data_IF_284447672399
#
_entry.id   IF_284447672399
#
_cell.length_a   1.000
_cell.length_b   1.000
_cell.length_c   1.000
_cell.angle_alpha   90.00
_cell.angle_beta   90.00
_cell.angle_gamma   90.00
#
_symmetry.space_group_name_H-M   'P 1'
#
loop_
_entity.id
_entity.type
_entity.pdbx_description
1 polymer ?
#
# COMPACT_ATOMS: atom_id res chain seq x y z
N UNK A 1 -8.88 -2.96 16.69
CA UNK A 1 -7.74 -1.42 16.83
C UNK A 1 -6.97 -2.34 16.15
N UNK A 2 -6.20 -3.47 16.78
CA UNK A 2 -5.04 -4.35 16.45
C UNK A 2 -5.16 -4.64 15.19
N UNK A 3 -5.99 -5.21 14.87
CA UNK A 3 -6.10 -5.51 13.45
C UNK A 3 -5.55 -4.67 12.32
N UNK A 4 -6.09 -3.55 12.66
CA UNK A 4 -5.96 -2.54 11.78
C UNK A 4 -4.62 -2.51 11.92
N UNK A 5 -3.81 -2.13 12.86
CA UNK A 5 -2.41 -2.05 13.04
C UNK A 5 -1.73 -3.08 12.17
N UNK A 6 -2.18 -4.04 12.72
CA UNK A 6 -1.13 -5.70 11.60
C UNK A 6 -1.68 -5.32 10.29
N UNK A 7 -3.03 -5.03 9.95
CA UNK A 7 -3.03 -5.19 8.82
C UNK A 7 -2.32 -3.59 8.26
N UNK A 8 -1.72 -2.71 8.71
CA UNK A 8 -1.46 -1.58 8.04
C UNK A 8 0.33 -1.75 8.01
N UNK A 9 0.80 -2.57 9.18
CA UNK A 9 2.31 -3.31 8.93
C UNK A 9 2.24 -4.12 7.89
N UNK A 10 1.37 -4.76 7.87
CA UNK A 10 1.69 -6.13 6.71
C UNK A 10 1.23 -5.49 5.13
N UNK A 11 1.01 -4.38 4.93
CA UNK A 11 0.21 -3.64 3.84
C UNK A 11 2.05 -2.62 3.39
N UNK A 12 2.83 -2.57 4.23
CA UNK A 12 3.91 -1.92 4.65
C UNK A 12 4.89 -2.27 4.29
N UNK A 13 4.92 -3.76 4.51
CA UNK A 13 5.89 -4.67 4.04
C UNK A 13 5.67 -5.24 3.13
N UNK A 14 4.66 -5.33 2.49
CA UNK A 14 4.13 -5.48 0.98
C UNK A 14 4.58 -4.74 -0.07
N UNK A 15 4.76 -3.71 0.56
CA UNK A 15 4.66 -2.35 -0.49
C UNK A 15 6.57 -2.66 -0.64
N UNK A 16 7.38 -2.41 0.51
CA UNK A 16 8.70 -2.11 0.93
C UNK A 16 9.39 -3.66 -0.31
N UNK A 17 8.49 -4.82 -0.23
CA UNK A 17 9.17 -5.96 -0.88
C UNK A 17 9.04 -5.54 -2.34
N UNK A 18 7.39 -5.51 -2.42
CA UNK A 18 7.18 -5.16 -3.70
C UNK A 18 8.16 -3.73 -4.53
N UNK A 19 8.64 -2.90 -4.11
CA UNK A 19 9.41 -1.55 -4.55
C UNK A 19 10.66 -2.84 -4.75
N UNK A 20 11.59 -3.33 -4.08
CA UNK A 20 12.89 -4.11 -4.02
C UNK A 20 12.51 -5.03 -5.64
N UNK A 21 11.49 -5.54 -5.55
CA UNK A 21 11.65 -6.53 -7.03
C UNK A 21 11.07 -5.98 -8.06
N UNK A 22 10.57 -4.79 -7.95
CA UNK A 22 10.23 -3.49 -9.20
C UNK A 22 11.73 -3.04 -9.51
N UNK A 23 12.46 -2.49 -8.76
CA UNK A 23 13.59 -2.11 -8.87
C UNK A 23 14.89 -3.06 -9.61
N UNK A 24 14.66 -4.29 -8.97
CA UNK A 24 15.29 -5.27 -9.03
C UNK A 24 14.73 -6.36 -10.94
N UNK A 25 13.49 -6.04 -10.98
CA UNK A 25 13.49 -6.33 -12.29
C UNK A 25 13.76 -5.39 -13.65
N UNK A 26 13.76 -3.83 -12.99
CA UNK A 26 14.62 -3.18 -13.86
C UNK A 26 15.43 -3.31 -14.01
N UNK A 27 16.77 -3.47 -12.92
CA UNK A 27 18.05 -3.46 -13.35
C UNK A 27 18.48 -4.61 -14.29
N UNK A 28 17.46 -5.98 -13.88
CA UNK A 28 17.86 -7.15 -15.26
C UNK A 28 17.39 -6.67 -16.62
N UNK A 29 16.04 -5.91 -16.55
CA UNK A 29 16.43 -5.18 -18.27
C UNK A 29 17.09 -4.53 -18.62
N UNK A 30 17.81 -3.59 -17.91
CA UNK A 30 18.68 -2.75 -18.23
C UNK A 30 20.12 -3.82 -18.64
N UNK A 31 20.11 -4.72 -17.88
CA UNK A 31 21.32 -5.83 -17.94
C UNK A 31 21.28 -6.69 -19.36
N UNK A 32 19.63 -6.81 -19.85
CA UNK A 32 19.06 -7.84 -20.95
C UNK A 32 18.60 -8.79 -20.21
N UNK A 33 18.38 -9.32 -19.34
CA UNK A 33 17.81 -10.44 -18.79
C UNK A 33 16.19 -10.80 -18.36
N UNK A 34 15.52 -9.77 -18.43
CA UNK A 34 14.50 -9.72 -18.72
C UNK A 34 14.01 -9.07 -20.19
N UNK A 35 11.90 -9.02 -20.20
CA UNK A 35 11.62 -8.55 -20.83
C UNK A 35 10.96 -6.99 -19.75
N UNK A 36 10.76 -6.44 -21.10
CA UNK A 36 9.67 -5.04 -20.77
C UNK A 36 7.98 -5.42 -20.24
N UNK A 37 7.80 -6.37 -20.45
CA UNK A 37 6.72 -6.87 -20.03
C UNK A 37 6.69 -6.86 -18.61
N UNK A 38 7.84 -7.70 -18.23
CA UNK A 38 8.00 -8.24 -16.82
C UNK A 38 7.85 -6.97 -16.24
N UNK A 39 8.82 -6.10 -16.10
CA UNK A 39 9.29 -4.83 -15.85
C UNK A 39 7.55 -4.14 -15.37
N UNK A 40 6.50 -3.75 -16.76
CA UNK A 40 5.61 -3.53 -16.34
C UNK A 40 4.60 -3.98 -15.32
N UNK A 41 4.25 -5.35 -15.71
CA UNK A 41 4.11 -6.33 -14.59
C UNK A 41 4.37 -5.83 -13.18
N UNK A 42 5.76 -5.61 -12.76
CA UNK A 42 6.33 -5.37 -11.42
C UNK A 42 5.92 -3.93 -11.34
N UNK A 43 5.67 -3.19 -11.97
CA UNK A 43 5.31 -1.96 -11.61
C UNK A 43 3.84 -2.09 -11.64
N UNK A 44 3.08 -2.81 -11.95
CA UNK A 44 1.71 -2.34 -11.63
C UNK A 44 1.43 -3.38 -10.36
N UNK A 45 1.94 -4.21 -10.14
CA UNK A 45 1.99 -4.90 -8.47
C UNK A 45 2.18 -4.26 -7.65
N UNK A 46 3.44 -3.21 -7.89
CA UNK A 46 3.41 -2.63 -6.70
C UNK A 46 2.75 -1.52 -6.91
N UNK A 47 2.10 -0.36 -7.57
CA UNK A 47 1.23 0.29 -8.19
C UNK A 47 -0.12 0.07 -7.32
N UNK A 48 -0.69 -1.17 -7.55
CA UNK A 48 -1.69 -2.05 -7.09
C UNK A 48 -1.46 -1.64 -5.54
N UNK A 49 -0.02 -2.60 -4.91
CA UNK A 49 -0.37 -2.61 -3.20
C UNK A 49 0.07 -1.17 -2.74
N UNK A 50 0.69 -0.16 -3.33
CA UNK A 50 0.55 1.14 -2.79
C UNK A 50 -1.44 2.18 -3.14
N UNK A 51 -1.84 1.29 -3.65
CA UNK A 51 -3.23 2.04 -3.79
C UNK A 51 -4.08 1.27 -2.37
N UNK A 52 -3.48 0.14 -2.24
CA UNK A 52 -4.54 -0.69 -1.16
C UNK A 52 -3.74 -0.26 0.29
N UNK A 53 -2.63 0.03 -0.07
CA UNK A 53 -2.17 0.68 1.54
C UNK A 53 -2.54 2.27 1.63
N UNK A 54 -2.87 3.41 0.58
CA UNK A 54 -3.99 4.55 0.68
C UNK A 54 -5.25 4.26 0.77
N UNK A 55 -5.38 3.45 0.57
CA UNK A 55 -7.12 3.03 0.95
C UNK A 55 -7.36 2.50 2.75
N UNK A 56 -6.52 2.00 2.98
CA UNK A 56 -6.62 1.68 4.16
C UNK A 56 -6.23 2.48 4.89
N UNK A 57 -4.91 3.78 4.56
CA UNK A 57 -5.10 4.56 5.40
C UNK A 57 -6.07 5.30 5.76
N UNK A 58 -6.53 5.90 4.35
CA UNK A 58 -7.95 6.64 4.22
C UNK A 58 -8.85 6.37 5.61
N UNK A 59 -9.33 4.49 5.22
CA UNK A 59 -10.47 4.19 5.67
C UNK A 59 -10.02 4.19 7.55
N UNK A 60 -8.65 4.11 8.17
CA UNK A 60 -8.31 4.54 9.64
C UNK A 60 -8.63 5.70 10.20
N UNK A 61 -8.49 7.19 8.77
CA UNK A 61 -8.97 8.21 8.94
C UNK A 61 -10.60 8.52 9.33
N UNK A 62 -10.91 7.88 8.27
CA UNK A 62 -12.68 8.15 8.00
C UNK A 62 -12.98 7.32 9.40
N UNK A 63 -12.26 6.08 9.96
CA UNK A 63 -13.02 5.90 11.13
C UNK A 63 -13.09 6.87 12.48
N UNK A 64 -11.56 7.07 12.61
CA UNK A 64 -11.36 8.27 13.30
C UNK A 64 -12.75 9.39 13.43
N UNK A 65 -12.65 10.30 12.24
CA UNK A 65 -13.58 11.20 11.71
C UNK A 65 -14.78 10.81 12.36
N UNK A 66 -15.40 9.51 11.68
CA UNK A 66 -16.57 9.12 12.26
C UNK A 66 -16.28 8.61 13.69
N UNK A 67 -15.86 8.20 14.49
CA UNK A 67 -15.81 8.49 15.90
C UNK A 67 -15.83 9.51 17.02
N UNK A 68 -14.96 10.59 16.06
CA UNK A 68 -14.69 11.70 16.75
C UNK A 68 -16.44 12.27 16.35
N UNK A 69 -16.94 11.95 15.93
CA UNK A 69 -18.05 12.98 15.75
C UNK A 69 -19.62 12.09 16.22
N UNK A 70 -19.09 11.07 16.37
CA UNK A 70 -19.91 10.30 17.54
C UNK A 70 -19.94 11.01 18.70
N UNK A 71 -18.80 11.14 18.96
CA UNK A 71 -18.38 11.44 20.58
C UNK A 71 -18.69 13.09 20.51
N UNK A 72 -17.94 13.94 20.06
CA UNK A 72 -18.42 15.05 19.81
C UNK A 72 -19.66 15.97 19.30
N UNK A 73 -20.07 15.30 18.57
CA UNK A 73 -20.98 16.28 17.69
C UNK A 73 -22.63 15.69 17.95
N UNK A 74 -22.32 14.85 19.31
CA UNK A 74 -23.85 14.54 20.12
C UNK A 74 -23.68 15.46 21.10
N UNK A 75 -22.93 16.18 21.24
CA UNK A 75 -22.85 17.23 22.37
C UNK A 75 -23.45 18.41 22.11
N UNK A 76 -23.56 18.70 20.55
CA UNK A 76 -24.12 20.01 20.05
C UNK A 76 -25.56 19.68 20.45
#
# INVERSE_FOLDING_TARGET
WQTSLSKSELLDKQVASLQTAARSTSLLMEHGNTTYLEVLTARQTLLNAQLAQTANRFSEIQSLINLYKALGGGQE
#
